data_IF_719775053135
#
_entry.id   IF_719775053135
#
_cell.length_a   1.000
_cell.length_b   1.000
_cell.length_c   1.000
_cell.angle_alpha   90.00
_cell.angle_beta   90.00
_cell.angle_gamma   90.00
#
_symmetry.space_group_name_H-M   'P 1'
#
loop_
_entity.id
_entity.type
_entity.pdbx_description
1 polymer ?
#
# COMPACT_ATOMS: atom_id res chain seq x y z
N UNK A 1 -5.14 8.33 -15.47
CA UNK A 1 -5.25 7.49 -14.18
C UNK A 1 -6.73 6.98 -13.81
N UNK A 2 -7.00 5.49 -13.59
CA UNK A 2 -8.15 4.89 -13.05
C UNK A 2 -8.33 5.23 -11.67
N UNK A 3 -7.06 5.24 -10.88
CA UNK A 3 -6.99 5.47 -9.24
C UNK A 3 -7.41 7.38 -9.12
N UNK A 4 -8.10 7.48 -7.78
CA UNK A 4 -8.14 8.60 -7.41
C UNK A 4 -6.49 9.41 -6.99
N UNK A 5 -6.76 10.33 -7.74
CA UNK A 5 -4.69 10.82 -7.44
C UNK A 5 -5.37 11.92 -6.17
N UNK A 6 -3.87 12.27 -5.26
CA UNK A 6 -4.13 12.96 -4.23
C UNK A 6 -3.64 14.14 -4.68
N UNK A 7 -3.64 15.21 -4.51
CA UNK A 7 -3.63 16.90 -4.64
C UNK A 7 -3.75 17.55 -3.47
N UNK A 8 -2.49 17.96 -2.58
CA UNK A 8 -1.22 17.45 -3.09
C UNK A 8 -1.15 16.18 -2.92
N UNK A 9 0.38 15.28 -3.24
CA UNK A 9 0.26 13.99 -2.65
C UNK A 9 0.90 14.41 -1.21
N UNK A 10 0.60 13.63 -0.17
CA UNK A 10 0.84 13.42 1.09
C UNK A 10 2.28 12.78 1.50
N UNK A 11 3.45 13.19 1.95
CA UNK A 11 4.29 12.37 2.59
C UNK A 11 4.32 11.18 3.12
N UNK A 12 4.89 10.11 2.68
CA UNK A 12 4.40 8.25 3.10
C UNK A 12 4.60 8.98 5.18
N UNK A 13 5.35 9.72 5.61
CA UNK A 13 5.89 10.26 7.10
C UNK A 13 4.80 10.55 7.72
N UNK A 14 3.85 11.34 7.32
CA UNK A 14 2.55 11.22 7.90
C UNK A 14 1.53 10.48 8.25
N UNK A 15 2.07 9.50 7.89
CA UNK A 15 0.93 8.10 8.35
C UNK A 15 1.38 7.81 9.76
N UNK A 16 2.60 7.74 10.08
CA UNK A 16 3.12 7.48 11.10
C UNK A 16 3.44 5.92 11.49
N UNK A 17 3.41 5.21 10.45
CA UNK A 17 3.72 3.63 10.43
C UNK A 17 4.92 3.52 10.24
N UNK A 18 5.63 2.08 10.85
CA UNK A 18 6.51 1.40 11.05
C UNK A 18 6.54 0.06 10.83
N UNK A 19 7.40 -0.62 10.68
CA UNK A 19 7.59 -2.15 10.24
C UNK A 19 7.34 -2.47 11.96
N UNK A 20 7.04 -4.06 11.76
CA UNK A 20 7.20 -5.20 13.22
C UNK A 20 8.53 -4.81 13.92
N UNK A 21 9.43 -4.54 13.25
CA UNK A 21 11.03 -4.04 14.08
C UNK A 21 11.02 -2.86 14.85
N UNK A 22 10.29 -1.71 14.18
CA UNK A 22 9.97 -0.84 15.32
C UNK A 22 10.64 0.59 14.04
N UNK A 23 11.23 -0.10 12.66
CA UNK A 23 11.60 0.69 11.58
C UNK A 23 10.55 1.90 11.10
N UNK A 24 10.72 3.13 10.85
CA UNK A 24 9.72 4.27 10.51
C UNK A 24 9.77 3.54 8.94
N UNK A 25 8.58 3.64 8.04
CA UNK A 25 8.04 3.15 6.99
C UNK A 25 8.98 4.66 6.19
N UNK A 26 8.86 5.69 6.53
CA UNK A 26 9.27 6.68 5.78
C UNK A 26 10.88 6.32 5.72
N UNK A 27 10.92 5.90 6.26
CA UNK A 27 13.05 5.63 5.72
C UNK A 27 13.11 4.46 4.56
N UNK A 28 12.34 4.03 4.67
CA UNK A 28 12.41 3.12 3.23
C UNK A 28 12.31 4.07 2.08
N UNK A 29 12.49 5.44 1.69
CA UNK A 29 11.99 5.98 0.98
C UNK A 29 13.18 7.21 0.50
N UNK A 30 13.33 7.70 -0.59
CA UNK A 30 14.64 8.91 -0.43
C UNK A 30 15.72 8.46 -1.59
N UNK A 31 15.54 9.76 -2.62
CA UNK A 31 17.30 9.61 -3.12
C UNK A 31 18.31 8.95 -2.90
N UNK A 32 18.80 8.96 -1.82
CA UNK A 32 19.55 8.40 -1.02
C UNK A 32 19.86 6.87 -1.04
N UNK A 33 18.24 6.37 -1.23
CA UNK A 33 18.05 4.61 -1.35
C UNK A 33 18.93 4.15 -2.64
N UNK A 34 19.17 2.81 -2.56
CA UNK A 34 19.71 2.12 -3.78
C UNK A 34 18.70 1.06 -4.22
N UNK A 35 17.40 1.50 -5.16
CA UNK A 35 16.53 0.59 -5.41
C UNK A 35 15.14 0.60 -4.76
N UNK A 36 15.16 2.27 -4.42
CA UNK A 36 13.66 2.06 -4.18
C UNK A 36 12.74 1.88 -4.48
N UNK A 37 11.80 1.10 -4.02
CA UNK A 37 10.67 0.90 -5.18
C UNK A 37 9.08 1.34 -4.71
N UNK A 38 8.18 1.36 -5.70
CA UNK A 38 6.96 1.55 -5.28
C UNK A 38 6.44 0.62 -4.41
N UNK A 39 5.44 1.51 -3.49
CA UNK A 39 4.82 0.72 -2.64
C UNK A 39 3.43 0.68 -2.27
N UNK A 40 2.52 -0.39 -2.79
CA UNK A 40 0.65 -0.50 -2.58
C UNK A 40 0.64 -0.88 -0.96
N UNK A 41 0.10 -0.38 0.12
CA UNK A 41 -0.64 -0.11 1.08
C UNK A 41 -1.87 -0.55 1.09
N UNK A 42 -2.54 -1.83 1.80
CA UNK A 42 -3.87 -1.85 1.70
C UNK A 42 -4.03 -1.37 3.37
N UNK A 43 -5.03 -0.61 3.27
CA UNK A 43 -5.21 0.28 4.41
C UNK A 43 -6.47 0.29 4.97
N UNK A 44 -6.93 -0.44 6.51
CA UNK A 44 -8.25 -0.70 6.73
C UNK A 44 -8.30 -0.94 8.37
N UNK A 45 -9.35 -0.43 8.76
CA UNK A 45 -9.61 -0.57 10.17
C UNK A 45 -9.28 -2.08 10.58
N UNK A 46 -11.15 -2.78 10.67
CA UNK A 46 -11.41 -3.98 11.41
C UNK A 46 -11.37 -4.83 9.58
N UNK A 47 -9.92 -6.09 9.27
CA UNK A 47 -10.42 -6.48 8.28
C UNK A 47 -11.24 -7.46 7.90
N UNK A 48 -12.17 -6.56 7.33
CA UNK A 48 -13.55 -7.59 6.75
C UNK A 48 -13.27 -7.69 5.73
N UNK A 49 -14.36 -8.48 4.47
CA UNK A 49 -14.86 -8.82 3.48
C UNK A 49 -13.87 -7.82 2.02
N UNK A 50 -14.47 -6.87 2.38
CA UNK A 50 -13.71 -5.89 1.50
C UNK A 50 -12.61 -5.42 1.64
N UNK A 51 -11.65 -5.28 2.57
CA UNK A 51 -10.05 -5.29 3.00
C UNK A 51 -9.64 -6.52 2.27
N UNK A 52 -10.12 -7.93 2.49
CA UNK A 52 -9.70 -8.92 1.98
C UNK A 52 -9.37 -8.92 0.82
N UNK A 53 -10.55 -8.37 -0.03
CA UNK A 53 -10.96 -8.85 -1.56
C UNK A 53 -9.57 -7.56 -1.78
N UNK A 54 -9.26 -6.26 -1.17
CA UNK A 54 -8.08 -5.68 -1.82
C UNK A 54 -6.64 -5.80 -1.05
N UNK A 55 -6.67 -6.71 -0.42
CA UNK A 55 -5.36 -7.95 -0.16
C UNK A 55 -5.41 -8.49 -1.28
N UNK A 56 -6.29 -9.44 -1.69
CA UNK A 56 -6.01 -10.23 -2.87
C UNK A 56 -5.81 -9.36 -4.18
N UNK A 57 -6.61 -8.11 -4.12
CA UNK A 57 -5.83 -7.52 -5.40
C UNK A 57 -5.06 -6.97 -5.38
N UNK A 58 -4.33 -6.95 -4.48
CA UNK A 58 -2.85 -6.00 -4.03
C UNK A 58 -1.99 -6.97 -4.49
N UNK A 59 -2.37 -8.36 -4.40
CA UNK A 59 -1.10 -9.55 -4.63
C UNK A 59 -1.44 -9.68 -6.18
N UNK A 60 -2.76 -9.93 -6.42
CA UNK A 60 -3.03 -9.83 -8.02
C UNK A 60 -2.58 -8.99 -9.15
N UNK A 61 -2.77 -8.01 -8.95
CA UNK A 61 -1.86 -7.17 -9.59
C UNK A 61 -0.60 -6.72 -9.51
N UNK A 62 0.32 -6.93 -8.45
CA UNK A 62 1.38 -7.52 -8.76
C UNK A 62 1.85 -8.52 -9.16
N UNK A 63 1.11 -9.84 -8.99
CA UNK A 63 1.91 -11.24 -9.86
C UNK A 63 1.41 -10.48 -11.56
N UNK A 64 0.80 -9.83 -12.00
CA UNK A 64 0.27 -9.69 -13.30
C UNK A 64 1.32 -8.53 -13.36
N UNK A 65 1.94 -7.87 -12.92
CA UNK A 65 3.28 -7.14 -13.35
C UNK A 65 4.42 -7.71 -14.27
N UNK A 66 4.21 -9.02 -13.63
CA UNK A 66 5.15 -10.16 -14.24
C UNK A 66 6.63 -9.62 -14.48
N UNK A 67 7.64 -9.07 -15.04
CA UNK A 67 8.66 -8.79 -14.72
C UNK A 67 9.02 -7.83 -14.19
N UNK A 68 8.15 -6.70 -13.91
CA UNK A 68 8.14 -5.64 -13.14
C UNK A 68 7.80 -5.93 -11.77
N UNK A 69 7.24 -7.32 -11.77
CA UNK A 69 6.69 -7.08 -9.88
C UNK A 69 7.53 -6.81 -9.14
N UNK A 70 9.24 -6.61 -9.11
CA UNK A 70 10.18 -6.34 -7.67
C UNK A 70 9.83 -5.49 -8.04
N UNK A 71 9.18 -4.26 -8.72
CA UNK A 71 9.26 -3.03 -8.50
C UNK A 71 8.15 -2.44 -7.93
N UNK A 72 7.46 -3.08 -7.58
CA UNK A 72 6.36 -2.65 -6.72
C UNK A 72 6.32 -3.66 -5.30
N UNK A 73 6.65 -2.83 -4.34
CA UNK A 73 6.12 -3.74 -2.74
C UNK A 73 5.05 -3.54 -2.41
N UNK A 74 4.80 -4.50 -1.52
CA UNK A 74 3.19 -4.85 -0.99
C UNK A 74 3.08 -4.72 0.64
N UNK A 75 2.33 -3.68 1.55
CA UNK A 75 2.25 -3.96 2.83
C UNK A 75 0.94 -3.71 3.50
N UNK A 76 0.48 -3.73 4.26
CA UNK A 76 -0.82 -3.70 5.06
C UNK A 76 -0.91 -3.23 6.48
N UNK A 77 -1.50 -2.20 6.66
CA UNK A 77 -1.96 -1.50 7.42
C UNK A 77 -3.34 -1.54 8.27
N UNK A 78 -3.59 -2.52 9.43
CA UNK A 78 -4.48 -2.96 9.76
C UNK A 78 -4.95 -2.98 11.05
N UNK A 79 -5.57 -2.21 11.52
CA UNK A 79 -6.37 -2.20 12.87
C UNK A 79 -6.29 -3.29 13.37
N UNK A 80 -7.50 -4.31 13.10
CA UNK A 80 -7.17 -6.20 13.37
C UNK A 80 -7.66 -6.57 12.16
N UNK A 81 -7.29 -8.14 12.66
CA UNK A 81 -7.52 -9.23 11.80
C UNK A 81 -8.05 -10.58 12.09
N UNK A 82 -8.87 -10.52 11.19
CA UNK A 82 -9.71 -11.68 11.82
C UNK A 82 -8.92 -13.10 12.16
N UNK A 83 -9.12 -14.24 12.90
CA UNK A 83 -8.49 -15.00 13.21
C UNK A 83 -7.99 -16.15 12.33
N UNK A 84 -8.79 -16.24 11.26
CA UNK A 84 -8.87 -17.35 10.12
C UNK A 84 -7.82 -16.36 8.82
N UNK A 85 -8.07 -15.21 8.91
CA UNK A 85 -6.80 -14.39 7.88
C UNK A 85 -5.54 -14.58 8.30
N UNK A 86 -5.44 -14.30 9.75
CA UNK A 86 -4.13 -14.34 10.29
C UNK A 86 -3.36 -15.31 10.26
N UNK A 87 -4.61 -16.78 10.54
CA UNK A 87 -3.69 -18.17 10.01
C UNK A 87 -3.24 -18.18 8.93
N UNK A 88 -4.14 -17.75 7.60
CA UNK A 88 -3.44 -18.09 6.22
C UNK A 88 -2.46 -16.87 5.67
N UNK A 89 -1.98 -16.19 6.74
CA UNK A 89 -1.47 -14.76 6.41
C UNK A 89 0.38 -15.83 5.63
N UNK A 90 0.52 -16.00 6.46
CA UNK A 90 1.79 -16.39 5.93
C UNK A 90 2.14 -17.34 4.72
N UNK A 91 0.64 -18.55 4.30
CA UNK A 91 0.59 -18.79 3.34
C UNK A 91 0.24 -18.06 1.80
N UNK A 92 -0.42 -17.28 2.16
CA UNK A 92 -1.54 -16.08 1.35
C UNK A 92 -0.87 -14.99 0.76
N UNK A 93 -0.55 -14.31 2.26
CA UNK A 93 0.03 -12.82 1.83
C UNK A 93 1.33 -12.80 2.72
N UNK A 94 2.76 -13.95 2.83
CA UNK A 94 3.83 -13.94 3.09
C UNK A 94 4.72 -12.78 2.26
N UNK A 95 4.35 -12.10 1.20
CA UNK A 95 5.30 -11.14 0.98
C UNK A 95 4.63 -9.79 0.97
N UNK A 96 3.34 -9.65 1.60
CA UNK A 96 2.88 -8.19 2.10
C UNK A 96 2.99 -8.16 3.67
N UNK A 97 4.68 -7.00 3.81
CA UNK A 97 4.82 -6.85 5.04
C UNK A 97 3.37 -6.10 6.07
N UNK A 98 3.50 -6.64 7.14
CA UNK A 98 2.58 -5.97 7.98
C UNK A 98 3.29 -4.19 8.62
N UNK A 99 2.52 -3.73 9.03
CA UNK A 99 2.45 -2.21 9.25
C UNK A 99 2.01 -2.05 10.59
N UNK A 100 2.45 -1.09 11.37
CA UNK A 100 1.72 -0.86 12.40
C UNK A 100 1.97 0.52 12.95
N UNK A 101 0.88 1.86 13.68
CA UNK A 101 0.93 2.98 14.05
C UNK A 101 2.26 3.34 14.91
N UNK A 102 3.00 3.82 14.74
CA UNK A 102 4.52 4.08 15.79
C UNK A 102 3.79 4.13 17.32
N UNK A 103 4.72 3.66 18.43
CA UNK A 103 3.78 3.69 19.51
C UNK A 103 3.49 5.50 20.21
N UNK A 104 2.42 5.34 20.52
CA UNK A 104 1.79 6.93 20.30
C UNK A 104 1.58 7.55 19.81
N UNK A 105 1.52 7.25 18.51
CA UNK A 105 1.33 7.98 17.26
C UNK A 105 0.07 7.32 16.57
N UNK A 106 -0.78 8.50 15.69
CA UNK A 106 -1.83 7.77 15.20
C UNK A 106 -1.38 8.33 13.49
N UNK A 107 -2.04 7.73 12.64
CA UNK A 107 -1.84 7.66 11.44
C UNK A 107 -2.90 8.85 11.00
N UNK A 108 -2.16 9.98 10.47
CA UNK A 108 -2.71 11.02 9.41
C UNK A 108 -2.41 10.85 8.39
N UNK A 109 -4.27 10.41 7.87
CA UNK A 109 -4.43 10.07 6.35
C UNK A 109 -4.72 10.99 5.56
N UNK A 110 -4.60 10.92 4.62
CA UNK A 110 -4.57 12.18 3.52
C UNK A 110 -6.54 12.40 3.37
N UNK A 111 -6.68 13.77 2.83
CA UNK A 111 -8.00 13.42 3.01
C UNK A 111 -8.64 12.82 2.19
N UNK A 112 -9.86 12.59 2.36
CA UNK A 112 -10.92 11.53 1.93
C UNK A 112 -10.39 9.93 2.33
N UNK A 113 -9.27 10.10 2.71
CA UNK A 113 -9.26 8.73 3.12
C UNK A 113 -9.52 8.27 4.98
N UNK A 114 -10.32 7.61 4.78
CA UNK A 114 -10.88 7.16 6.41
C UNK A 114 -10.46 5.42 6.36
N UNK A 115 -9.91 4.49 6.33
CA UNK A 115 -9.43 3.34 6.80
C UNK A 115 -10.37 2.90 7.69
N UNK A 116 -10.62 3.37 8.51
CA UNK A 116 -11.71 2.85 9.66
C UNK A 116 -13.15 2.72 8.90
N UNK A 117 -13.57 3.27 7.82
CA UNK A 117 -14.84 3.77 7.16
C UNK A 117 -14.69 2.38 6.28
N UNK A 118 -13.82 2.90 5.90
CA UNK A 118 -14.06 2.19 4.49
C UNK A 118 -12.13 1.81 4.07
N UNK A 119 -12.01 0.53 3.64
CA UNK A 119 -10.76 0.18 3.10
C UNK A 119 -10.06 0.09 2.09
N UNK A 120 -8.75 1.30 1.75
CA UNK A 120 -8.33 1.27 0.48
C UNK A 120 -7.05 0.76 0.48
N UNK A 121 -6.72 1.39 -1.13
CA UNK A 121 -5.08 0.85 -1.10
C UNK A 121 -4.18 2.21 -1.56
N UNK A 122 -3.42 2.73 -1.04
CA UNK A 122 -2.99 3.27 -1.02
C UNK A 122 -1.54 2.88 -1.98
N UNK A 123 -1.31 3.65 -3.21
CA UNK A 123 -0.13 4.01 -4.13
C UNK A 123 0.92 5.00 -3.40
N UNK A 124 2.40 4.43 -3.89
CA UNK A 124 3.54 5.17 -2.84
C UNK A 124 4.25 5.02 -3.86
N UNK A 125 4.83 6.22 -3.94
CA UNK A 125 5.84 6.52 -4.79
C UNK A 125 7.14 6.28 -4.88
N UNK A 126 8.40 6.14 -5.10
CA UNK A 126 9.88 5.58 -4.98
C UNK A 126 10.66 6.98 -3.97
N UNK A 127 10.11 7.78 -4.33
CA UNK A 127 10.27 9.46 -3.21
C UNK A 127 9.33 9.41 -1.80
N UNK A 128 8.46 8.30 -1.62
CA UNK A 128 7.65 8.36 -0.64
C UNK A 128 6.59 9.69 -0.42
N UNK A 129 5.61 9.31 -1.21
CA UNK A 129 4.72 10.18 -1.65
C UNK A 129 3.68 9.93 -1.99
N UNK A 130 2.42 9.21 -1.20
CA UNK A 130 1.52 8.69 -1.00
C UNK A 130 0.64 9.56 -2.41
N UNK A 131 0.69 9.01 -3.76
CA UNK A 131 0.17 9.97 -4.53
C UNK A 131 -1.41 9.58 -5.16
N UNK A 132 -1.65 8.52 -4.45
CA UNK A 132 -2.72 7.93 -5.53
C UNK A 132 -3.52 6.74 -4.76
N UNK A 133 -4.99 6.63 -4.19
CA UNK A 133 -5.91 5.82 -3.69
C UNK A 133 -6.97 5.09 -4.46
N UNK A 134 -6.89 3.55 -4.23
CA UNK A 134 -8.24 2.55 -5.29
C UNK A 134 -9.04 1.88 -3.78
N UNK A 135 -10.42 2.05 -4.03
CA UNK A 135 -11.36 1.51 -3.47
C UNK A 135 -12.06 -0.03 -4.46
N UNK A 136 -13.06 -0.08 -3.07
CA UNK A 136 -13.71 -1.13 -3.81
C UNK A 136 -14.79 -1.25 -5.10
N UNK A 137 -14.79 0.26 -5.55
CA UNK A 137 -14.95 0.58 -6.61
C UNK A 137 -14.28 0.30 -8.13
N UNK A 138 -12.75 0.53 -7.46
CA UNK A 138 -11.63 -0.13 -8.73
C UNK A 138 -11.46 -1.72 -9.11
N UNK A 139 -11.06 -1.90 -10.15
CA UNK A 139 -10.87 -3.07 -10.64
C UNK A 139 -9.36 -3.73 -10.48
N UNK A 140 -8.81 -4.89 -10.75
CA UNK A 140 -7.81 -5.15 -10.89
C UNK A 140 -7.20 -4.46 -12.29
N UNK A 141 -8.00 -4.47 -13.60
CA UNK A 141 -7.19 -4.34 -14.32
C UNK A 141 -7.21 -2.64 -14.25
N UNK A 142 -7.93 -1.68 -13.77
CA UNK A 142 -7.58 -0.19 -13.07
C UNK A 142 -6.65 -0.15 -12.76
N UNK A 143 -6.11 -0.93 -11.87
CA UNK A 143 -4.57 -0.55 -11.25
C UNK A 143 -3.43 -1.47 -11.80
N UNK A 144 -3.41 -2.14 -12.84
CA UNK A 144 -2.68 -2.66 -13.69
C UNK A 144 -2.07 -1.71 -14.66
N UNK A 145 -3.38 -0.62 -15.21
CA UNK A 145 -3.07 0.22 -16.66
C UNK A 145 -2.75 0.99 -15.74
N UNK A 146 -3.21 1.71 -14.40
CA UNK A 146 -2.18 2.69 -14.20
C UNK A 146 -0.53 2.32 -13.38
N UNK A 147 -0.59 1.45 -12.63
CA UNK A 147 0.62 0.76 -12.61
C UNK A 147 1.90 0.77 -13.94
N UNK A 148 1.31 -0.10 -14.66
CA UNK A 148 2.02 0.09 -16.25
C UNK A 148 2.70 1.20 -16.27
N UNK A 149 1.78 2.31 -16.73
CA UNK A 149 1.54 3.33 -17.01
C UNK A 149 2.87 4.43 -16.08
N UNK A 150 2.80 4.62 -15.27
CA UNK A 150 3.76 4.94 -14.17
C UNK A 150 5.15 4.46 -14.18
N UNK A 151 5.01 3.09 -14.25
CA UNK A 151 6.51 2.30 -14.52
C UNK A 151 7.23 2.60 -15.59
N UNK A 152 6.57 2.55 -16.53
CA UNK A 152 6.83 3.18 -17.92
C UNK A 152 7.64 4.38 -18.52
N UNK A 153 6.82 5.16 -17.35
CA UNK A 153 7.34 6.60 -17.12
C UNK A 153 8.39 6.91 -16.27
N UNK A 154 8.36 6.26 -15.30
CA UNK A 154 9.21 6.15 -14.36
C UNK A 154 11.04 5.33 -14.63
N UNK A 155 12.05 5.85 -14.02
CA UNK A 155 13.15 5.40 -14.05
C UNK A 155 13.53 4.82 -12.97
N UNK A 156 12.82 5.27 -11.72
CA UNK A 156 13.02 4.89 -10.50
C UNK A 156 11.89 3.39 -10.19
N UNK A 157 12.38 2.43 -9.05
CA UNK A 157 11.64 1.37 -8.85
C UNK A 157 11.43 0.75 -9.51
#
# INVERSE_FOLDING_TARGET
>A
NNGVLLQPVAPVSTLNLETASGTPLAERFGPEKIDPDWLMIVAAGQCGSQCEELLYLARQVNIALGKNANRVSRAAALGSVPSDLQARWSSEYSSMERLVPAAGARPDWPAGINPEAEPRILLVDPFGNVMMHYGSEHTGKDMLEDLKHLLKLSQIG
#
